data_IF_757364317668
#
_entry.id   IF_757364317668
#
_cell.length_a   1.000
_cell.length_b   1.000
_cell.length_c   1.000
_cell.angle_alpha   90.00
_cell.angle_beta   90.00
_cell.angle_gamma   90.00
#
_symmetry.space_group_name_H-M   'P 1'
#
loop_
_entity.id
_entity.type
_entity.pdbx_description
1 polymer ?
#
# COMPACT_ATOMS: atom_id res chain seq x y z
N UNK A 1 55.09 -13.21 -38.88
CA UNK A 1 55.72 -14.49 -39.29
C UNK A 1 54.89 -15.86 -38.07
N UNK A 2 54.85 -17.08 -38.31
CA UNK A 2 54.41 -17.65 -39.61
C UNK A 2 53.32 -18.26 -39.16
N UNK A 3 51.63 -18.28 -39.31
CA UNK A 3 51.02 -19.48 -40.02
C UNK A 3 50.10 -19.95 -40.05
N UNK A 4 49.14 -20.02 -39.92
CA UNK A 4 47.80 -20.89 -39.82
C UNK A 4 48.34 -22.55 -40.26
N UNK A 5 47.46 -23.24 -40.29
CA UNK A 5 46.82 -24.19 -41.19
C UNK A 5 45.15 -24.35 -41.23
N UNK A 6 44.41 -24.49 -42.30
CA UNK A 6 43.21 -24.63 -42.60
C UNK A 6 43.28 -26.35 -42.95
N UNK A 7 42.00 -27.12 -42.38
CA UNK A 7 41.63 -28.15 -43.02
C UNK A 7 39.85 -28.22 -42.87
N UNK A 8 39.44 -28.07 -44.13
CA UNK A 8 39.11 -28.73 -45.29
C UNK A 8 37.83 -29.69 -44.11
N UNK A 9 36.90 -29.60 -45.40
CA UNK A 9 34.96 -30.07 -46.06
C UNK A 9 35.78 -31.75 -45.99
N UNK A 10 34.54 -32.42 -45.64
CA UNK A 10 34.31 -33.69 -46.52
C UNK A 10 32.34 -33.65 -46.36
N UNK A 11 32.02 -33.63 -47.29
CA UNK A 11 30.57 -34.00 -48.03
C UNK A 11 30.33 -35.66 -48.50
N UNK A 12 29.36 -36.08 -48.09
CA UNK A 12 29.02 -37.46 -48.47
C UNK A 12 27.31 -37.29 -48.83
N UNK A 13 27.44 -37.29 -50.12
CA UNK A 13 26.05 -37.88 -50.71
C UNK A 13 26.09 -39.14 -50.04
N UNK A 14 24.60 -39.87 -50.13
CA UNK A 14 24.12 -41.10 -51.11
C UNK A 14 22.91 -41.25 -51.19
N UNK A 15 22.22 -41.14 -52.49
CA UNK A 15 21.22 -41.51 -52.77
C UNK A 15 20.24 -42.42 -52.95
N UNK A 16 19.00 -41.89 -53.11
CA UNK A 16 17.85 -42.38 -53.53
C UNK A 16 17.16 -44.09 -53.80
N UNK A 17 16.36 -44.85 -53.56
CA UNK A 17 16.12 -45.48 -54.14
C UNK A 17 14.41 -46.22 -53.93
N UNK A 18 13.82 -45.72 -54.64
CA UNK A 18 12.32 -45.89 -55.20
C UNK A 18 11.72 -47.31 -55.08
N UNK A 19 11.10 -47.99 -54.60
CA UNK A 19 10.11 -48.75 -54.39
C UNK A 19 8.66 -48.70 -54.51
N UNK A 20 8.05 -48.81 -56.18
CA UNK A 20 6.84 -48.83 -55.89
C UNK A 20 5.98 -49.91 -55.92
N UNK A 21 5.24 -50.29 -55.57
CA UNK A 21 3.99 -51.09 -54.98
C UNK A 21 2.76 -50.76 -54.33
N UNK A 22 1.87 -50.88 -55.60
CA UNK A 22 0.73 -51.12 -55.55
C UNK A 22 -0.35 -51.95 -54.71
N UNK A 23 -1.15 -51.48 -54.03
CA UNK A 23 -3.06 -51.62 -54.20
C UNK A 23 -2.96 -52.75 -52.48
N UNK A 24 -3.91 -52.08 -51.66
CA UNK A 24 -4.92 -52.35 -51.53
C UNK A 24 -5.65 -51.45 -50.91
N UNK A 25 -7.11 -51.15 -50.68
CA UNK A 25 -7.87 -50.76 -49.91
C UNK A 25 -8.57 -51.28 -49.00
N UNK A 26 -8.30 -50.73 -47.48
CA UNK A 26 -9.22 -50.73 -46.90
C UNK A 26 -9.89 -50.17 -45.89
N UNK A 27 -10.32 -49.18 -46.31
CA UNK A 27 -10.99 -47.91 -44.87
C UNK A 27 -11.26 -48.61 -43.66
N UNK A 28 -10.46 -48.19 -42.78
CA UNK A 28 -10.44 -48.24 -41.70
C UNK A 28 -10.85 -46.63 -41.25
N UNK A 29 -11.68 -46.24 -40.53
CA UNK A 29 -12.41 -45.32 -39.79
C UNK A 29 -11.27 -45.16 -38.20
N UNK A 30 -10.40 -44.42 -38.72
CA UNK A 30 -9.62 -44.42 -37.06
C UNK A 30 -10.48 -43.03 -36.70
N UNK A 31 -11.41 -43.03 -35.82
CA UNK A 31 -11.20 -41.88 -34.85
C UNK A 31 -10.24 -41.44 -34.36
N UNK A 32 -9.44 -40.23 -34.63
CA UNK A 32 -8.65 -39.67 -33.90
C UNK A 32 -8.99 -38.74 -32.57
N UNK A 33 -9.23 -39.86 -31.19
CA UNK A 33 -9.40 -39.07 -30.09
C UNK A 33 -8.48 -37.88 -29.97
N UNK A 34 -9.23 -36.80 -30.36
CA UNK A 34 -8.53 -35.31 -29.71
C UNK A 34 -8.12 -35.70 -28.65
N UNK A 35 -6.91 -35.58 -28.37
CA UNK A 35 -6.33 -35.30 -27.06
C UNK A 35 -7.14 -34.06 -25.91
N UNK A 36 -7.93 -33.99 -25.12
CA UNK A 36 -8.36 -32.76 -24.82
C UNK A 36 -7.01 -31.45 -24.24
N UNK A 37 -6.99 -30.45 -25.08
CA UNK A 37 -6.02 -29.88 -25.21
C UNK A 37 -6.41 -28.63 -23.79
N UNK A 38 -5.82 -29.41 -23.13
CA UNK A 38 -5.51 -28.66 -21.17
C UNK A 38 -4.79 -27.02 -21.64
N UNK A 39 -6.62 -26.17 -21.81
CA UNK A 39 -6.37 -24.95 -21.53
C UNK A 39 -5.37 -24.77 -20.49
N UNK A 40 -4.58 -23.48 -20.68
CA UNK A 40 -4.05 -22.87 -19.33
C UNK A 40 -4.63 -22.27 -18.40
N UNK A 41 -4.52 -22.62 -17.00
CA UNK A 41 -5.87 -21.52 -16.47
C UNK A 41 -5.53 -19.91 -16.66
N UNK A 42 -6.20 -19.24 -16.59
CA UNK A 42 -6.40 -17.77 -17.22
C UNK A 42 -5.45 -16.50 -16.47
N UNK A 43 -4.78 -15.98 -16.32
CA UNK A 43 -3.84 -15.53 -15.14
C UNK A 43 -4.91 -14.84 -14.46
N UNK A 44 -4.44 -14.48 -12.98
CA UNK A 44 -5.30 -13.75 -12.12
C UNK A 44 -5.56 -12.52 -12.65
N UNK A 45 -6.94 -12.07 -12.49
CA UNK A 45 -6.73 -10.41 -13.26
C UNK A 45 -6.05 -9.62 -12.31
N UNK A 46 -6.42 -10.15 -10.70
CA UNK A 46 -5.77 -9.20 -9.64
C UNK A 46 -5.19 -9.96 -8.80
N UNK A 47 -4.10 -10.29 -9.80
CA UNK A 47 -3.10 -11.21 -8.36
C UNK A 47 -2.27 -10.50 -7.27
N UNK A 48 -2.38 -9.60 -7.09
CA UNK A 48 -1.83 -8.12 -5.68
C UNK A 48 -3.07 -8.48 -4.51
N UNK A 49 -4.40 -8.94 -5.29
CA UNK A 49 -5.22 -8.98 -4.48
C UNK A 49 -5.01 -9.64 -2.38
N UNK A 50 -4.47 -10.77 -2.89
CA UNK A 50 -4.17 -11.16 -1.54
C UNK A 50 -2.54 -11.17 -1.27
N UNK A 51 -2.26 -11.05 0.29
CA UNK A 51 -1.30 -11.16 0.79
C UNK A 51 0.17 -11.45 0.17
N UNK A 52 1.51 -10.87 -0.37
CA UNK A 52 2.39 -11.50 -0.91
C UNK A 52 3.47 -12.52 -0.40
N UNK A 53 4.30 -12.78 -1.46
CA UNK A 53 5.29 -13.72 -0.94
C UNK A 53 6.00 -13.76 0.03
N UNK A 54 6.01 -12.25 0.78
CA UNK A 54 6.77 -12.39 2.46
C UNK A 54 6.21 -12.42 3.49
N UNK A 55 6.26 -12.63 4.58
CA UNK A 55 6.01 -12.51 5.88
C UNK A 55 6.42 -11.25 5.77
N UNK A 56 5.98 -10.11 7.16
CA UNK A 56 6.16 -8.79 7.27
C UNK A 56 6.84 -8.63 8.51
N UNK A 57 7.88 -7.66 8.81
CA UNK A 57 8.23 -7.98 9.92
C UNK A 57 8.31 -5.83 9.93
N UNK A 58 8.20 -5.43 11.39
CA UNK A 58 8.43 -3.93 11.58
C UNK A 58 9.27 -3.84 12.57
N UNK A 59 9.66 -2.63 12.76
CA UNK A 59 10.46 -1.60 13.29
C UNK A 59 10.48 -0.22 13.55
N UNK A 60 10.85 0.35 14.50
CA UNK A 60 10.70 1.65 15.18
C UNK A 60 11.74 2.56 14.94
N UNK A 61 11.70 3.91 13.95
CA UNK A 61 12.98 4.57 13.77
C UNK A 61 11.86 5.90 14.42
N UNK A 62 13.28 6.63 14.50
CA UNK A 62 13.39 8.18 15.93
C UNK A 62 13.80 8.97 14.56
N UNK A 63 13.33 9.93 14.26
CA UNK A 63 13.65 11.37 13.83
C UNK A 63 14.56 12.04 14.74
N UNK A 64 15.37 12.84 14.03
CA UNK A 64 16.16 13.86 15.23
C UNK A 64 15.46 14.62 15.67
N UNK A 65 14.58 14.56 15.81
CA UNK A 65 13.58 15.70 16.99
C UNK A 65 12.70 14.67 17.85
N UNK A 66 12.93 13.47 17.77
CA UNK A 66 12.19 12.32 18.76
C UNK A 66 10.78 11.87 17.97
N UNK A 67 10.38 12.24 16.75
CA UNK A 67 9.09 11.76 16.61
C UNK A 67 9.37 10.43 16.03
N UNK A 68 8.95 9.18 16.60
CA UNK A 68 8.59 7.69 15.74
C UNK A 68 8.33 7.94 14.70
N UNK A 69 9.02 6.73 13.59
CA UNK A 69 8.51 6.75 12.32
C UNK A 69 8.38 4.98 12.27
N UNK A 70 7.10 4.76 12.40
CA UNK A 70 7.30 2.89 11.56
C UNK A 70 7.19 2.60 11.00
N UNK A 71 8.51 1.06 10.68
CA UNK A 71 8.34 0.31 9.36
C UNK A 71 8.55 -0.94 9.23
N UNK A 72 7.89 -0.60 7.94
CA UNK A 72 7.12 -2.23 7.49
C UNK A 72 8.13 -2.18 6.81
N UNK A 73 8.63 -4.10 6.65
CA UNK A 73 9.35 -4.58 5.74
C UNK A 73 9.10 -6.03 5.54
N UNK A 74 9.73 -6.31 4.10
CA UNK A 74 9.72 -7.71 3.58
C UNK A 74 10.33 -8.58 4.67
N UNK A 75 9.85 -9.57 5.45
CA UNK A 75 10.27 -10.54 6.39
C UNK A 75 10.33 -12.06 5.55
N UNK A 76 11.81 -12.87 5.80
CA UNK A 76 12.00 -14.26 5.51
C UNK A 76 10.78 -15.27 5.89
N UNK A 77 9.68 -15.51 4.81
CA UNK A 77 8.45 -16.59 5.28
C UNK A 77 9.04 -17.61 5.84
N UNK A 78 8.37 -17.56 7.67
CA UNK A 78 8.37 -18.51 8.41
C UNK A 78 9.26 -18.84 9.51
N UNK A 79 9.85 -17.19 9.34
CA UNK A 79 10.79 -17.10 10.66
C UNK A 79 10.03 -15.79 11.86
N UNK A 80 8.98 -15.58 11.77
CA UNK A 80 8.21 -15.06 12.51
C UNK A 80 7.68 -15.42 14.13
N UNK A 81 8.10 -16.93 14.27
CA UNK A 81 7.47 -17.66 15.60
C UNK A 81 9.15 -17.02 16.57
N UNK A 82 8.62 -16.88 18.03
CA UNK A 82 9.21 -16.12 18.58
C UNK A 82 9.44 -14.64 18.59
N UNK A 83 9.13 -13.75 17.87
CA UNK A 83 8.89 -12.86 17.40
C UNK A 83 7.30 -12.00 17.56
N UNK A 84 7.63 -11.00 18.38
CA UNK A 84 5.83 -10.26 19.11
C UNK A 84 5.09 -9.63 17.61
N UNK A 85 4.17 -10.08 17.58
CA UNK A 85 3.02 -9.93 16.66
C UNK A 85 3.41 -7.79 17.12
N UNK A 86 2.61 -7.38 15.71
CA UNK A 86 2.45 -5.64 16.21
C UNK A 86 0.47 -5.88 16.72
N UNK A 87 0.67 -4.77 17.81
CA UNK A 87 -0.15 -4.62 18.53
C UNK A 87 -0.72 -3.11 18.92
N UNK A 88 -1.84 -2.68 18.07
CA UNK A 88 -2.00 -1.26 18.36
C UNK A 88 -2.61 -0.71 19.35
N UNK A 89 -2.66 -0.49 20.14
CA UNK A 89 -3.26 0.24 21.25
C UNK A 89 -3.53 1.77 20.89
N UNK A 90 -5.14 2.23 20.38
CA UNK A 90 -5.32 3.44 20.27
C UNK A 90 -5.60 4.09 21.78
N UNK A 91 -6.05 3.46 22.80
CA UNK A 91 -5.66 4.10 24.13
C UNK A 91 -4.05 4.59 24.65
N UNK A 92 -3.38 4.23 23.99
CA UNK A 92 -1.55 3.98 24.70
C UNK A 92 -1.37 5.57 23.80
N UNK A 93 -2.40 6.13 22.86
CA UNK A 93 -1.97 6.93 22.16
C UNK A 93 -2.36 8.53 22.86
N UNK A 94 -3.27 8.39 23.83
CA UNK A 94 -3.71 9.41 25.01
C UNK A 94 -2.84 9.64 25.85
N UNK A 95 -2.79 10.85 26.69
CA UNK A 95 -2.10 12.01 27.97
C UNK A 95 -2.50 10.54 28.99
N UNK A 96 -1.55 10.43 29.82
CA UNK A 96 -2.08 9.87 31.00
C UNK A 96 -2.58 9.68 31.78
N UNK A 97 -3.48 11.22 31.62
CA UNK A 97 -4.44 11.03 32.56
C UNK A 97 -5.91 11.20 31.82
N UNK A 98 -6.00 10.59 30.75
CA UNK A 98 -6.97 10.27 29.80
C UNK A 98 -6.95 8.64 29.15
N UNK A 99 -5.55 8.08 29.78
CA UNK A 99 -5.91 6.83 29.65
C UNK A 99 -5.95 6.28 31.12
N UNK A 100 -5.75 6.85 31.86
CA UNK A 100 -6.61 6.25 33.36
C UNK A 100 -7.95 6.40 33.21
N UNK A 101 -8.86 6.90 32.53
CA UNK A 101 -10.29 6.68 32.30
C UNK A 101 -10.65 5.38 31.41
N UNK A 102 -10.00 4.56 30.99
CA UNK A 102 -10.07 3.61 30.11
C UNK A 102 -10.43 2.28 31.04
N UNK A 103 -11.49 1.65 31.17
CA UNK A 103 -11.31 0.50 31.88
C UNK A 103 -10.85 -0.40 31.01
N UNK A 104 -10.03 -1.23 31.75
CA UNK A 104 -9.14 -2.55 31.44
C UNK A 104 -9.95 -3.08 30.33
N UNK A 105 -11.07 -3.40 30.42
CA UNK A 105 -12.20 -4.08 29.44
C UNK A 105 -12.53 -3.31 28.42
N UNK A 106 -12.31 -2.37 28.39
CA UNK A 106 -12.43 -1.23 27.17
C UNK A 106 -11.09 -0.75 26.24
N UNK A 107 -9.65 -1.42 26.72
CA UNK A 107 -8.49 -0.95 26.00
C UNK A 107 -8.72 -1.93 24.72
N UNK A 108 -8.57 -1.66 24.07
CA UNK A 108 -8.38 -2.46 22.85
C UNK A 108 -7.62 -2.55 22.43
N UNK A 109 -6.74 -4.17 22.05
CA UNK A 109 -5.69 -3.74 20.48
C UNK A 109 -5.81 -4.86 19.54
N UNK A 110 -5.93 -3.88 18.50
CA UNK A 110 -6.29 -4.38 17.04
C UNK A 110 -4.36 -5.29 16.79
N UNK A 111 -4.51 -6.35 16.19
CA UNK A 111 -3.08 -7.10 16.10
C UNK A 111 -3.19 -7.04 14.75
N UNK A 112 -2.37 -6.86 14.12
CA UNK A 112 -1.62 -6.39 12.47
C UNK A 112 -0.58 -7.60 12.30
N UNK A 113 -0.70 -8.07 10.82
CA UNK A 113 0.05 -9.30 10.40
C UNK A 113 1.44 -8.90 10.36
N UNK A 114 2.27 -8.21 11.01
CA UNK A 114 3.50 -7.71 10.81
C UNK A 114 4.25 -8.28 11.99
N UNK A 115 5.75 -8.26 12.46
CA UNK A 115 6.46 -8.96 13.68
C UNK A 115 7.66 -8.11 14.22
N UNK A 116 7.41 -7.98 15.05
CA UNK A 116 8.71 -6.85 16.06
C UNK A 116 10.24 -7.62 15.45
N UNK A 117 10.95 -6.92 14.72
CA UNK A 117 12.16 -7.26 14.06
C UNK A 117 12.90 -8.59 13.79
N UNK A 118 12.18 -9.23 12.88
CA UNK A 118 11.84 -10.30 12.44
C UNK A 118 12.68 -10.57 11.14
N UNK A 119 13.50 -11.72 10.96
CA UNK A 119 14.20 -11.45 10.15
C UNK A 119 14.35 -11.17 8.71
N UNK A 120 14.36 -10.25 7.89
CA UNK A 120 14.24 -9.71 6.92
C UNK A 120 14.68 -10.76 5.77
N UNK A 121 13.84 -10.44 4.37
CA UNK A 121 14.09 -11.22 3.24
C UNK A 121 15.34 -10.63 2.77
N UNK A 122 16.32 -11.36 2.30
CA UNK A 122 17.74 -11.42 1.81
C UNK A 122 17.60 -11.55 0.18
N UNK A 123 16.62 -11.81 -0.40
CA UNK A 123 16.09 -11.72 -1.84
C UNK A 123 15.43 -10.36 -2.55
N UNK A 124 15.48 -10.19 -3.74
CA UNK A 124 16.63 -9.70 -4.61
C UNK A 124 17.10 -8.90 -4.56
N UNK A 125 17.45 -8.01 -3.49
CA UNK A 125 18.47 -7.28 -2.74
C UNK A 125 17.57 -6.09 -2.12
N UNK A 126 17.56 -4.93 -2.72
CA UNK A 126 16.81 -3.66 -2.35
C UNK A 126 15.95 -3.70 -2.47
N UNK A 127 14.47 -3.04 -1.84
CA UNK A 127 13.43 -2.82 -1.80
C UNK A 127 13.07 -1.50 -1.93
N UNK A 128 11.83 -1.08 -2.66
CA UNK A 128 11.45 0.20 -2.78
C UNK A 128 10.80 0.79 -1.95
N UNK A 129 11.01 2.25 -1.43
CA UNK A 129 10.35 2.76 -0.69
C UNK A 129 9.31 3.41 -0.57
N UNK A 130 7.76 2.94 0.44
CA UNK A 130 6.98 4.00 0.25
C UNK A 130 6.90 4.80 1.39
N UNK A 131 6.83 5.61 1.55
CA UNK A 131 6.62 6.85 2.52
C UNK A 131 5.08 7.34 3.00
N UNK A 132 4.46 6.85 3.84
CA UNK A 132 2.93 7.03 4.22
C UNK A 132 2.93 8.21 5.07
N UNK A 133 2.06 8.93 4.49
CA UNK A 133 1.30 10.24 5.62
C UNK A 133 -0.37 9.68 6.50
N UNK A 134 -0.53 9.48 7.43
CA UNK A 134 -1.85 9.16 8.22
C UNK A 134 -2.50 10.36 8.37
N UNK A 135 -3.71 10.42 8.58
CA UNK A 135 -4.90 11.43 8.65
C UNK A 135 -4.62 12.48 9.73
N UNK A 136 -5.65 13.57 10.01
CA UNK A 136 -5.82 14.32 11.38
C UNK A 136 -6.36 13.43 12.28
N UNK A 137 -6.06 13.55 13.37
CA UNK A 137 -5.95 12.78 14.44
C UNK A 137 -5.89 11.11 14.18
N UNK A 138 -4.76 10.80 12.97
CA UNK A 138 -4.77 9.42 13.05
C UNK A 138 -3.40 9.18 13.93
N UNK A 139 -2.52 7.91 13.41
CA UNK A 139 -1.10 7.83 13.55
C UNK A 139 -0.77 6.70 13.06
N UNK A 140 0.78 6.31 12.41
CA UNK A 140 1.54 6.19 11.99
C UNK A 140 0.93 4.32 11.06
N UNK A 141 0.17 3.73 12.10
CA UNK A 141 -0.59 2.50 12.05
C UNK A 141 -1.92 2.55 11.49
N UNK A 142 -2.33 3.66 11.17
CA UNK A 142 -3.74 3.68 10.81
C UNK A 142 -4.54 2.69 9.48
N UNK A 143 -3.81 2.77 8.86
CA UNK A 143 -3.99 1.72 7.40
C UNK A 143 -3.02 0.69 7.90
N UNK A 144 -2.97 -0.46 9.04
CA UNK A 144 -2.07 -0.89 8.65
C UNK A 144 -2.25 -2.34 7.77
N UNK A 145 -3.46 -2.84 7.63
CA UNK A 145 -3.51 -3.54 6.35
C UNK A 145 -3.15 -3.45 5.06
N UNK A 146 -3.35 -1.93 5.06
CA UNK A 146 -2.77 -1.68 3.67
C UNK A 146 -0.82 -1.31 3.38
N UNK A 147 -0.58 -1.28 5.10
CA UNK A 147 1.15 -0.49 4.72
C UNK A 147 1.71 -2.41 4.71
N UNK A 148 1.14 -3.29 5.31
CA UNK A 148 1.62 -4.41 5.65
C UNK A 148 1.44 -5.49 4.58
N UNK A 149 0.04 -5.25 3.44
CA UNK A 149 0.02 -5.57 2.37
C UNK A 149 0.75 -5.71 1.13
N UNK A 150 1.38 -4.13 1.06
CA UNK A 150 2.47 -3.61 0.72
C UNK A 150 3.88 -4.31 0.58
N UNK A 151 3.84 -4.43 1.99
CA UNK A 151 5.22 -5.01 2.81
C UNK A 151 5.20 -6.24 2.22
N UNK A 152 4.73 -7.04 2.14
CA UNK A 152 4.20 -8.64 1.70
C UNK A 152 4.71 -8.44 0.26
N UNK A 153 4.56 -7.73 -0.56
CA UNK A 153 4.56 -7.56 -1.90
C UNK A 153 6.20 -6.91 -2.27
N UNK A 154 6.78 -7.09 -1.11
CA UNK A 154 8.09 -6.75 -1.78
C UNK A 154 8.55 -4.66 -1.13
N UNK A 155 7.53 -3.97 -0.47
CA UNK A 155 7.94 -2.93 0.10
C UNK A 155 8.49 -2.42 1.25
N UNK A 156 9.76 -1.90 1.08
CA UNK A 156 9.57 -0.77 2.83
C UNK A 156 8.66 -0.11 2.94
N UNK A 157 7.60 0.05 3.98
CA UNK A 157 6.96 1.28 4.14
C UNK A 157 7.15 2.13 5.15
N UNK A 158 7.26 3.48 5.58
CA UNK A 158 7.71 3.90 6.59
C UNK A 158 7.10 5.10 6.46
N UNK A 159 6.65 5.51 7.71
CA UNK A 159 5.12 6.34 8.33
C UNK A 159 5.25 7.46 9.90
N UNK A 160 5.66 7.75 9.29
CA UNK A 160 6.59 8.93 10.93
C UNK A 160 4.83 9.49 11.21
N UNK A 161 5.15 9.75 12.65
CA UNK A 161 4.11 10.35 13.04
C UNK A 161 4.05 12.25 13.63
N UNK A 162 3.20 12.59 12.33
CA UNK A 162 3.05 13.75 12.42
C UNK A 162 2.06 14.26 13.61
N UNK A 163 3.14 14.51 14.35
CA UNK A 163 2.61 15.02 16.04
C UNK A 163 1.80 16.36 15.54
N UNK A 164 2.16 17.10 15.01
CA UNK A 164 1.06 18.41 14.30
C UNK A 164 -0.12 17.98 14.63
N UNK A 165 -0.51 17.07 14.05
CA UNK A 165 -1.93 16.28 13.72
C UNK A 165 -2.44 15.18 14.38
N UNK A 166 -1.44 14.44 14.68
CA UNK A 166 -1.37 12.84 14.94
C UNK A 166 -2.85 12.71 16.36
N UNK A 167 -3.13 11.63 16.46
CA UNK A 167 -3.49 11.64 17.71
C UNK A 167 -3.08 11.81 19.44
N UNK A 168 -1.76 11.47 19.05
CA UNK A 168 -0.85 11.16 20.12
C UNK A 168 -0.10 12.92 20.32
N UNK A 169 -0.05 13.61 19.08
CA UNK A 169 0.14 14.82 19.20
C UNK A 169 -1.48 15.97 19.70
N UNK A 170 -2.20 15.85 19.30
CA UNK A 170 -3.41 16.78 19.69
C UNK A 170 -4.24 16.08 21.66
N UNK A 171 -3.74 14.57 21.45
CA UNK A 171 -4.68 14.27 22.60
C UNK A 171 -3.55 13.55 23.85
N UNK A 172 -2.72 13.23 23.52
CA UNK A 172 -1.60 12.11 24.41
C UNK A 172 -0.31 13.44 24.56
N UNK A 173 1.11 12.90 24.67
CA UNK A 173 1.95 14.15 24.59
C UNK A 173 2.88 13.71 23.61
N UNK A 174 3.10 13.08 22.96
CA UNK A 174 3.88 12.98 21.59
C UNK A 174 4.85 14.67 21.24
N UNK A 175 3.87 15.50 21.01
CA UNK A 175 3.82 16.87 20.77
C UNK A 175 4.59 18.03 21.55
N UNK A 176 4.91 17.07 23.04
CA UNK A 176 5.60 17.94 24.25
C UNK A 176 7.21 17.90 23.51
N UNK A 177 7.45 19.59 23.10
CA UNK A 177 9.12 19.53 23.20
C UNK A 177 9.42 19.19 21.57
N UNK A 178 8.54 18.69 20.97
CA UNK A 178 8.86 18.32 19.57
C UNK A 178 8.70 20.12 18.72
N UNK A 179 9.64 20.30 17.80
CA UNK A 179 9.53 21.64 17.23
C UNK A 179 8.69 21.48 15.98
N UNK A 180 7.73 22.36 15.92
CA UNK A 180 6.66 22.12 14.77
C UNK A 180 7.44 22.08 13.18
N UNK A 181 6.99 21.52 12.57
CA UNK A 181 7.18 20.85 11.35
C UNK A 181 6.05 21.42 10.32
N UNK A 182 6.84 21.28 9.19
CA UNK A 182 5.53 20.78 7.91
C UNK A 182 5.99 19.37 7.35
N UNK A 183 4.28 18.76 7.29
CA UNK A 183 4.11 17.72 6.56
C UNK A 183 5.60 17.08 5.94
N UNK A 184 5.29 17.72 4.86
CA UNK A 184 7.11 17.90 3.82
C UNK A 184 8.00 17.41 4.43
N UNK A 185 8.93 18.16 5.20
CA UNK A 185 9.59 18.20 6.20
C UNK A 185 9.80 17.21 6.48
N UNK A 186 8.71 16.80 7.39
CA UNK A 186 8.46 15.12 8.16
C UNK A 186 8.78 14.04 7.11
N UNK A 187 7.95 14.39 6.10
CA UNK A 187 8.14 12.86 4.87
C UNK A 187 9.67 13.03 4.53
N UNK A 188 10.15 14.40 4.51
CA UNK A 188 11.51 14.23 3.37
C UNK A 188 12.79 13.39 4.41
N UNK A 189 11.98 14.14 6.27
CA UNK A 189 13.56 13.43 6.73
C UNK A 189 12.97 12.00 7.18
N UNK A 190 11.48 11.66 6.77
CA UNK A 190 11.39 10.04 7.27
C UNK A 190 11.81 8.94 6.18
N UNK A 191 11.95 9.94 4.56
CA UNK A 191 12.79 9.26 3.35
C UNK A 191 14.35 9.05 3.92
N UNK A 192 14.79 10.05 4.42
CA UNK A 192 16.56 10.21 4.90
C UNK A 192 16.36 9.32 6.07
N UNK A 193 15.98 9.43 7.18
CA UNK A 193 16.06 8.42 8.38
C UNK A 193 16.52 6.85 7.70
N UNK A 194 15.26 6.53 6.73
CA UNK A 194 14.86 5.30 6.48
C UNK A 194 16.26 4.76 5.48
N UNK A 195 16.26 5.62 4.51
CA UNK A 195 17.69 5.18 4.04
C UNK A 195 19.02 5.21 5.00
N UNK A 196 18.99 6.32 5.80
CA UNK A 196 20.00 5.88 6.74
C UNK A 196 20.26 4.82 7.71
N UNK A 197 19.49 4.33 7.70
CA UNK A 197 19.00 3.23 8.83
C UNK A 197 19.45 1.66 7.62
N UNK A 198 18.89 1.62 6.50
CA UNK A 198 19.43 0.87 5.68
C UNK A 198 20.49 0.99 5.17
N UNK A 199 21.77 2.16 5.36
CA UNK A 199 22.89 2.20 5.23
C UNK A 199 23.57 1.94 6.55
N UNK A 200 23.22 1.83 7.42
CA UNK A 200 23.93 1.49 8.90
C UNK A 200 23.44 -0.10 8.99
N UNK A 201 24.13 -0.52 10.32
CA UNK A 201 23.83 -2.31 11.00
C UNK A 201 22.14 -1.86 11.61
N UNK A 202 21.58 -3.06 11.72
CA UNK A 202 20.66 -2.82 12.29
C UNK A 202 19.55 -3.77 10.80
N UNK A 203 18.20 -4.32 11.36
CA UNK A 203 17.41 -5.05 10.76
C UNK A 203 17.31 -4.55 8.91
N UNK A 204 17.45 -3.31 9.11
CA UNK A 204 16.90 -2.63 7.80
C UNK A 204 18.07 -2.52 6.97
N UNK A 205 19.47 -2.84 7.55
CA UNK A 205 20.94 -2.97 6.56
C UNK A 205 20.29 -3.59 5.12
N UNK A 206 20.98 -2.95 4.56
CA UNK A 206 20.81 -3.14 2.73
C UNK A 206 19.48 -3.10 2.27
N UNK A 207 18.36 -3.00 2.91
CA UNK A 207 16.66 -3.13 2.65
C UNK A 207 16.48 -2.32 1.68
N UNK A 208 16.64 -0.62 1.52
CA UNK A 208 15.73 -0.14 1.07
C UNK A 208 16.51 0.38 -0.16
N UNK A 209 15.83 0.77 -1.87
CA UNK A 209 16.13 1.11 -2.65
C UNK A 209 15.83 2.82 -2.37
N UNK A 210 16.85 3.64 -2.45
CA UNK A 210 16.68 4.91 -2.00
C UNK A 210 16.41 5.74 -3.84
N UNK A 211 16.12 4.73 -4.81
CA UNK A 211 16.32 5.32 -6.11
C UNK A 211 14.71 4.64 -6.69
N UNK A 212 13.97 4.03 -5.81
CA UNK A 212 12.57 3.66 -5.97
C UNK A 212 11.58 4.37 -4.86
N UNK A 213 11.72 5.18 -4.87
CA UNK A 213 10.77 5.79 -3.76
C UNK A 213 9.24 6.46 -4.58
N UNK A 214 8.55 6.24 -3.24
CA UNK A 214 7.32 6.26 -3.74
C UNK A 214 6.54 7.17 -2.21
N UNK A 215 5.71 8.05 -2.71
CA UNK A 215 4.77 8.44 -1.72
C UNK A 215 2.77 8.06 -1.71
N UNK A 216 2.72 7.67 -0.42
CA UNK A 216 1.25 7.90 -0.35
C UNK A 216 0.79 7.95 0.95
N UNK A 217 -0.72 8.42 1.26
CA UNK A 217 -1.37 8.63 2.17
C UNK A 217 -2.92 9.27 2.59
N UNK A 218 -3.74 8.80 3.39
CA UNK A 218 -5.20 9.50 3.47
C UNK A 218 -5.39 10.61 4.14
N UNK A 219 -6.00 11.20 3.44
CA UNK A 219 -7.18 12.06 4.45
C UNK A 219 -5.94 13.87 4.53
N UNK A 220 -5.63 13.98 5.66
CA UNK A 220 -4.81 15.03 5.57
C UNK A 220 -3.10 14.68 4.74
N UNK A 221 -3.19 13.16 5.40
CA UNK A 221 -1.97 12.63 4.40
C UNK A 221 -1.99 12.34 3.33
N UNK A 222 -3.33 12.40 2.71
CA UNK A 222 -2.93 12.37 1.31
C UNK A 222 -2.91 13.61 0.69
N UNK A 223 -3.25 14.57 0.96
CA UNK A 223 -2.54 16.17 0.56
C UNK A 223 -1.16 15.99 0.35
N UNK A 224 -0.82 15.73 1.68
CA UNK A 224 0.86 15.34 2.45
C UNK A 224 1.84 14.92 1.12
N UNK A 225 1.43 13.57 0.88
CA UNK A 225 1.89 12.67 0.22
C UNK A 225 2.08 13.46 -1.60
N UNK A 226 0.61 14.34 -1.91
CA UNK A 226 0.70 14.67 -2.65
C UNK A 226 1.32 16.07 -3.19
N UNK A 227 2.00 16.71 -1.99
CA UNK A 227 2.77 18.02 -1.96
C UNK A 227 4.21 17.17 -1.40
N UNK A 228 4.77 16.28 -1.12
CA UNK A 228 5.46 15.61 -1.23
C UNK A 228 6.45 15.29 -2.11
N UNK A 229 5.41 14.55 -3.01
CA UNK A 229 5.76 13.84 -4.15
C UNK A 229 5.74 15.48 -5.32
N UNK A 230 5.09 16.55 -5.61
CA UNK A 230 5.34 17.34 -5.88
C UNK A 230 6.57 18.17 -5.41
N UNK A 231 7.32 17.75 -4.04
CA UNK A 231 8.39 18.99 -3.70
C UNK A 231 9.96 17.96 -3.52
N UNK A 232 9.60 16.91 -3.72
CA UNK A 232 10.96 15.99 -3.63
C UNK A 232 11.15 14.93 -4.78
N UNK A 233 12.12 15.27 -5.64
CA UNK A 233 12.39 14.68 -6.95
C UNK A 233 12.96 13.32 -6.72
N UNK A 234 13.03 12.64 -5.33
CA UNK A 234 12.99 11.15 -5.31
C UNK A 234 11.85 10.92 -5.00
N UNK A 235 10.67 10.89 -5.34
CA UNK A 235 9.80 10.08 -5.37
C UNK A 235 8.88 10.36 -6.65
N UNK A 236 8.67 9.08 -7.23
CA UNK A 236 8.40 8.68 -8.50
C UNK A 236 6.64 8.91 -8.78
N UNK A 237 6.29 7.92 -7.92
CA UNK A 237 5.00 8.28 -8.25
C UNK A 237 4.26 8.51 -6.47
N UNK A 238 2.85 8.58 -6.97
CA UNK A 238 2.19 8.97 -5.32
C UNK A 238 0.96 8.33 -5.52
N UNK A 239 0.29 8.19 -4.64
CA UNK A 239 -1.55 7.63 -3.77
C UNK A 239 -1.59 8.43 -3.47
N UNK A 240 -3.31 8.95 -3.72
CA UNK A 240 -3.49 9.98 -2.33
C UNK A 240 -4.87 9.36 -2.42
N UNK A 241 -5.41 8.57 -0.82
CA UNK A 241 -6.44 8.19 -0.09
C UNK A 241 -7.45 9.22 0.26
N UNK A 242 -8.55 9.83 -0.32
CA UNK A 242 -9.54 10.76 -0.52
C UNK A 242 -8.62 12.07 0.17
N UNK A 243 -8.34 12.32 -1.09
CA UNK A 243 -7.84 13.62 -1.09
C UNK A 243 -8.65 15.54 -1.45
N UNK A 244 -8.15 16.46 -0.92
CA UNK A 244 -9.13 17.69 -1.22
C UNK A 244 -8.34 18.60 -0.64
N UNK A 245 -8.33 19.93 -1.27
CA UNK A 245 -7.30 20.91 -0.97
C UNK A 245 -8.68 22.28 -1.33
N UNK A 246 -8.29 23.60 -0.02
CA UNK A 246 -9.09 24.44 -0.08
C UNK A 246 -9.80 24.46 1.36
N UNK A 247 -10.69 25.08 1.33
CA UNK A 247 -10.78 25.74 2.79
C UNK A 247 -9.62 25.44 4.43
N UNK A 248 -9.50 24.82 4.72
CA UNK A 248 -8.91 24.94 5.95
C UNK A 248 -7.46 24.16 5.44
N UNK A 249 -7.67 23.54 4.72
CA UNK A 249 -6.42 22.64 3.60
C UNK A 249 -5.51 23.49 2.88
N UNK A 250 -5.89 24.92 2.89
CA UNK A 250 -5.02 25.81 1.93
C UNK A 250 -5.23 25.38 0.67
N UNK A 251 -4.56 26.34 0.07
CA UNK A 251 -4.32 26.12 -1.75
C UNK A 251 -3.80 24.80 -2.28
N UNK A 252 -4.38 24.15 -3.27
CA UNK A 252 -3.67 22.97 -3.96
C UNK A 252 -2.10 23.25 -4.36
N UNK A 253 -0.91 22.79 -3.70
CA UNK A 253 0.48 22.28 -3.86
C UNK A 253 0.36 22.67 -6.13
N UNK A 254 1.07 22.70 -6.54
CA UNK A 254 1.56 22.51 -7.95
C UNK A 254 1.61 20.97 -7.98
N UNK A 255 1.19 20.85 -9.37
CA UNK A 255 0.69 18.98 -9.14
C UNK A 255 2.17 18.37 -9.98
N UNK A 256 2.09 17.19 -8.78
CA UNK A 256 3.33 16.28 -9.22
C UNK A 256 3.49 16.46 -10.92
N UNK A 257 4.56 16.71 -11.63
CA UNK A 257 4.50 15.72 -12.85
C UNK A 257 5.59 14.50 -12.71
N UNK A 258 4.52 13.46 -12.02
CA UNK A 258 5.10 12.21 -11.87
C UNK A 258 3.80 11.37 -11.97
N UNK A 259 3.77 9.86 -12.43
CA UNK A 259 2.60 9.20 -12.15
C UNK A 259 1.25 9.49 -10.64
N UNK A 260 0.32 9.66 -11.52
CA UNK A 260 -0.68 9.36 -10.04
C UNK A 260 -1.46 9.05 -9.76
N UNK A 261 -2.17 8.39 -8.83
CA UNK A 261 -3.87 7.97 -8.20
C UNK A 261 -3.82 8.19 -7.17
N UNK A 262 -5.38 8.67 -7.44
CA UNK A 262 -6.71 9.04 -6.45
C UNK A 262 -7.79 8.36 -6.24
N UNK A 263 -7.61 7.88 -5.00
CA UNK A 263 -8.91 6.65 -4.65
C UNK A 263 -9.62 7.78 -3.81
N UNK A 264 -10.63 7.81 -3.85
CA UNK A 264 -12.30 8.37 -2.80
C UNK A 264 -12.94 7.20 -3.05
N UNK A 265 -13.94 7.56 -1.57
CA UNK A 265 -15.15 6.91 -1.38
C UNK A 265 -16.62 7.72 -1.64
N UNK A 266 -17.34 7.22 -2.68
CA UNK A 266 -18.75 8.06 -3.07
C UNK A 266 -19.60 8.63 -1.91
N UNK A 267 -18.80 7.83 -0.61
CA UNK A 267 -20.51 8.70 0.41
C UNK A 267 -19.53 9.41 1.90
N UNK A 268 -18.22 9.82 1.12
CA UNK A 268 -17.34 10.44 2.11
C UNK A 268 -18.09 11.97 2.67
N UNK A 269 -17.93 11.80 3.90
CA UNK A 269 -18.84 13.29 4.36
C UNK A 269 -17.50 14.01 5.17
N UNK A 270 -16.80 13.81 5.14
CA UNK A 270 -15.27 14.22 5.15
C UNK A 270 -14.77 15.18 4.04
N UNK A 271 -14.39 14.76 2.95
CA UNK A 271 -14.03 15.01 2.18
C UNK A 271 -15.02 14.87 0.72
N UNK A 272 -15.32 15.78 0.65
CA UNK A 272 -16.46 15.70 -0.74
C UNK A 272 -15.84 15.12 -1.87
N UNK A 273 -16.57 13.89 -2.19
CA UNK A 273 -15.78 13.29 -3.59
C UNK A 273 -15.48 14.10 -4.61
N UNK A 274 -16.52 15.17 -4.80
CA UNK A 274 -15.79 16.38 -5.98
C UNK A 274 -14.61 17.12 -5.31
N UNK A 275 -14.28 16.88 -4.23
CA UNK A 275 -12.55 17.59 -4.53
C UNK A 275 -11.69 16.50 -4.94
N UNK A 276 -11.65 15.36 -4.69
CA UNK A 276 -10.85 14.26 -4.60
C UNK A 276 -10.98 14.02 -6.42
N UNK A 277 -11.61 14.12 -7.00
CA UNK A 277 -12.05 14.21 -8.57
C UNK A 277 -11.48 15.93 -8.89
N UNK A 278 -11.48 16.81 -8.31
CA UNK A 278 -11.01 18.30 -9.14
C UNK A 278 -9.43 17.99 -8.45
N UNK A 279 -9.36 17.41 -7.71
CA UNK A 279 -7.44 16.92 -7.70
C UNK A 279 -7.22 16.39 -8.66
N UNK A 280 -7.78 14.70 -9.22
CA UNK A 280 -7.21 13.98 -9.91
C UNK A 280 -7.64 15.01 -11.80
N UNK A 281 -8.71 15.91 -12.02
CA UNK A 281 -8.43 16.90 -13.24
C UNK A 281 -7.47 17.28 -13.46
N UNK A 282 -7.05 18.31 -12.52
CA UNK A 282 -5.72 19.10 -12.53
C UNK A 282 -4.58 18.38 -12.51
N UNK A 283 -4.29 16.56 -12.39
CA UNK A 283 -2.85 15.64 -12.20
C UNK A 283 -2.66 15.86 -13.53
N UNK A 284 -1.08 15.67 -13.71
CA UNK A 284 -0.47 15.19 -15.37
C UNK A 284 -0.66 13.87 -15.59
N UNK A 285 -1.01 13.36 -16.29
CA UNK A 285 -0.67 12.07 -16.79
C UNK A 285 1.02 11.28 -17.12
N UNK A 286 0.79 10.43 -17.04
CA UNK A 286 -0.24 9.35 -16.60
C UNK A 286 -1.11 9.09 -15.02
N UNK A 287 -2.32 9.45 -15.08
CA UNK A 287 -3.15 9.46 -13.72
C UNK A 287 -4.00 8.50 -13.69
N UNK A 288 -4.58 8.00 -12.49
CA UNK A 288 -5.79 6.82 -12.13
C UNK A 288 -6.38 7.60 -10.96
N UNK A 289 -7.90 7.65 -11.70
CA UNK A 289 -8.90 7.60 -10.29
C UNK A 289 -9.84 6.31 -9.98
N UNK A 290 -9.89 6.11 -8.57
CA UNK A 290 -10.75 5.17 -8.36
C UNK A 290 -11.95 5.73 -7.27
N UNK A 291 -12.64 4.97 -7.49
CA UNK A 291 -14.17 5.37 -6.79
C UNK A 291 -14.52 3.88 -6.26
N UNK A 292 -14.77 4.52 -4.58
CA UNK A 292 -15.36 2.64 -3.56
C UNK A 292 -16.58 3.11 -3.61
N UNK A 293 -17.44 2.40 -4.09
CA UNK A 293 -19.17 3.28 -4.02
C UNK A 293 -19.70 2.70 -2.47
N UNK A 294 -20.22 3.95 -2.42
CA UNK A 294 -21.11 3.67 -0.68
C UNK A 294 -20.63 3.59 -0.08
N UNK A 295 -18.67 3.86 -0.21
CA UNK A 295 -18.00 3.67 1.14
C UNK A 295 -17.76 5.30 1.94
N UNK A 296 -17.81 5.17 3.37
CA UNK A 296 -17.45 6.62 3.51
C UNK A 296 -15.63 7.21 4.50
N UNK A 297 -15.32 8.02 4.51
CA UNK A 297 -14.07 8.58 4.45
C UNK A 297 -13.02 7.14 4.78
N UNK A 298 -13.21 6.65 6.20
CA UNK A 298 -12.71 5.84 6.75
C UNK A 298 -12.52 3.93 6.08
N UNK A 299 -12.87 4.21 5.09
CA UNK A 299 -12.67 3.00 4.08
C UNK A 299 -10.97 2.79 3.64
N UNK A 300 -9.99 3.63 3.63
CA UNK A 300 -8.71 3.54 3.81
C UNK A 300 -7.99 3.49 4.97
N UNK A 301 -8.81 2.81 5.57
CA UNK A 301 -8.02 2.62 7.16
C UNK A 301 -8.33 1.64 7.99
N UNK A 302 -8.38 1.33 8.94
CA UNK A 302 -8.17 0.01 9.97
C UNK A 302 -9.46 0.45 11.57
N UNK A 303 -9.49 2.07 11.02
CA UNK A 303 -9.78 2.43 12.42
C UNK A 303 -11.35 1.71 12.76
N UNK A 304 -12.34 1.83 11.32
CA UNK A 304 -13.70 0.91 12.21
C UNK A 304 -13.30 -0.46 12.40
N UNK A 305 -12.35 -0.89 12.30
CA UNK A 305 -12.43 -2.39 12.42
C UNK A 305 -11.55 -2.57 14.01
N UNK A 306 -11.28 -1.67 15.19
CA UNK A 306 -10.70 -1.15 16.17
C UNK A 306 -11.96 -0.93 17.28
N UNK A 307 -12.18 -2.04 18.17
CA UNK A 307 -13.61 -1.79 19.01
C UNK A 307 -14.67 -2.28 18.70
N UNK A 308 -14.97 -2.64 17.06
CA UNK A 308 -16.22 -2.77 16.67
C UNK A 308 -17.60 -2.79 17.47
N UNK A 309 -17.34 -4.45 18.33
CA UNK A 309 -18.11 -5.07 19.07
C UNK A 309 -18.55 -4.15 20.09
N UNK A 310 -17.99 -2.53 20.20
CA UNK A 310 -18.04 -1.98 21.43
C UNK A 310 -18.72 -0.44 21.00
N UNK A 311 -18.58 -0.49 19.53
CA UNK A 311 -19.48 0.51 19.14
C UNK A 311 -18.26 1.67 18.18
N UNK A 312 -17.17 0.61 17.81
CA UNK A 312 -16.14 1.13 17.35
C UNK A 312 -15.28 2.12 18.74
N UNK A 313 -14.05 2.75 18.03
CA UNK A 313 -12.98 3.93 18.70
C UNK A 313 -14.20 5.05 18.83
N UNK A 314 -15.27 5.75 18.33
CA UNK A 314 -16.03 6.80 19.10
C UNK A 314 -17.31 6.25 19.85
N UNK A 315 -16.94 4.53 19.83
CA UNK A 315 -18.26 4.23 21.16
C UNK A 315 -17.25 4.39 22.52
N UNK A 316 -16.64 3.68 22.35
CA UNK A 316 -15.30 3.42 23.36
C UNK A 316 -15.25 5.17 23.81
N UNK A 317 -14.80 5.90 23.16
CA UNK A 317 -14.72 7.53 23.37
C UNK A 317 -15.51 7.48 24.16
N UNK A 318 -17.25 7.52 24.01
CA UNK A 318 -18.63 7.95 24.56
C UNK A 318 -18.78 7.85 25.85
N UNK A 319 -18.25 6.55 25.64
CA UNK A 319 -18.15 5.47 26.96
C UNK A 319 -17.93 5.95 28.39
N UNK A 320 -16.75 6.14 27.99
CA UNK A 320 -15.57 6.95 29.13
C UNK A 320 -15.95 7.98 29.24
N UNK A 321 -16.90 8.80 28.29
CA UNK A 321 -17.07 10.82 28.40
C UNK A 321 -15.46 11.60 28.60
N UNK A 322 -14.78 10.60 27.39
CA UNK A 322 -13.71 11.49 26.92
C UNK A 322 -14.23 12.54 26.20
N UNK A 323 -13.71 14.36 26.28
CA UNK A 323 -14.08 15.51 25.84
C UNK A 323 -13.70 15.94 24.75
N UNK A 324 -14.22 15.08 23.93
CA UNK A 324 -13.67 14.87 22.14
C UNK A 324 -14.74 15.76 21.58
N UNK A 325 -14.33 16.47 20.90
CA UNK A 325 -15.11 17.77 19.97
C UNK A 325 -16.18 16.76 18.82
N UNK A 326 -17.33 17.27 18.55
CA UNK A 326 -18.15 16.84 17.71
C UNK A 326 -17.24 16.48 16.24
N UNK A 327 -16.76 17.24 15.81
CA UNK A 327 -16.07 17.48 14.57
C UNK A 327 -14.91 16.12 14.64
N UNK A 328 -14.40 15.54 15.91
CA UNK A 328 -13.31 14.41 15.73
C UNK A 328 -13.96 13.53 15.89
N UNK A 329 -15.45 13.24 16.69
CA UNK A 329 -16.31 12.25 16.67
C UNK A 329 -17.15 11.95 15.32
N UNK A 330 -17.15 12.62 14.49
CA UNK A 330 -17.36 13.02 12.92
C UNK A 330 -16.57 11.92 12.19
N UNK A 331 -15.41 12.48 12.42
CA UNK A 331 -14.33 11.70 11.12
C UNK A 331 -13.56 10.61 11.60
N UNK A 332 -13.93 10.12 13.01
CA UNK A 332 -14.06 8.75 13.61
C UNK A 332 -14.63 8.03 13.54
N UNK A 333 -15.86 8.26 12.45
CA UNK A 333 -16.88 7.23 12.85
C UNK A 333 -17.43 7.35 11.21
N UNK A 334 -17.43 8.34 10.24
CA UNK A 334 -17.64 8.11 8.35
C UNK A 334 -17.22 7.20 7.80
N UNK A 335 -17.66 6.13 7.67
CA UNK A 335 -18.09 5.01 6.92
C UNK A 335 -17.57 3.93 7.58
N UNK A 336 -18.47 4.06 9.49
CA UNK A 336 -17.81 2.67 10.11
C UNK A 336 -19.57 2.17 10.68
N UNK A 337 -20.24 2.70 10.24
CA UNK A 337 -21.61 2.89 10.61
C UNK A 337 -22.67 1.46 10.00
N UNK A 338 -23.12 1.10 10.11
CA UNK A 338 -24.14 0.41 9.63
C UNK A 338 -25.13 0.69 8.06
N UNK A 339 -24.73 1.86 8.14
CA UNK A 339 -25.31 2.54 6.70
C UNK A 339 -24.11 2.18 5.40
N UNK A 340 -23.09 2.19 5.84
CA UNK A 340 -21.95 1.84 4.91
C UNK A 340 -21.87 0.58 4.58
N UNK A 341 -21.07 0.05 3.95
CA UNK A 341 -20.45 -0.93 3.17
C UNK A 341 -19.44 -1.40 4.72
N UNK A 342 -18.76 -2.65 4.39
CA UNK A 342 -18.13 -2.76 5.70
C UNK A 342 -16.98 -2.72 5.03
N UNK A 343 -15.68 -1.60 5.46
CA UNK A 343 -14.47 -1.10 5.09
C UNK A 343 -13.77 -2.37 4.47
N UNK A 344 -13.27 -3.11 5.36
CA UNK A 344 -12.82 -4.40 4.63
C UNK A 344 -13.25 -5.56 3.56
N UNK A 345 -14.21 -4.77 2.98
CA UNK A 345 -14.69 -5.91 1.40
C UNK A 345 -14.19 -4.75 0.82
N UNK A 346 -13.65 -3.87 0.60
CA UNK A 346 -12.87 -3.21 -0.17
C UNK A 346 -11.41 -3.37 0.06
N UNK A 347 -11.12 -3.76 1.06
CA UNK A 347 -9.24 -3.62 1.05
C UNK A 347 -8.86 -5.02 -0.09
N UNK A 348 -9.37 -5.90 -0.99
CA UNK A 348 -8.38 -6.70 -1.70
C UNK A 348 -8.66 -5.70 -2.90
N UNK A 349 -9.17 -4.65 -3.27
CA UNK A 349 -8.88 -4.17 -4.59
C UNK A 349 -8.17 -3.11 -4.19
N UNK A 350 -8.86 -2.14 -3.07
CA UNK A 350 -7.51 -0.94 -2.48
C UNK A 350 -6.51 -1.40 -2.49
N UNK A 351 -5.84 -2.69 -1.74
CA UNK A 351 -4.39 -3.38 -1.84
C UNK A 351 -3.85 -3.68 -3.28
N UNK A 352 -4.75 -4.59 -4.21
CA UNK A 352 -4.28 -4.65 -5.57
C UNK A 352 -3.67 -3.35 -6.23
N UNK A 353 -4.82 -2.66 -6.54
CA UNK A 353 -4.24 -1.41 -7.26
C UNK A 353 -3.33 -0.76 -6.61
N UNK A 354 -3.12 -0.26 -5.37
CA UNK A 354 -1.97 0.40 -4.79
C UNK A 354 -0.64 -0.72 -5.14
N UNK A 355 -0.70 -1.76 -5.09
CA UNK A 355 0.37 -2.73 -5.43
C UNK A 355 0.70 -2.72 -7.10
N UNK A 356 -0.08 -2.62 -7.31
CA UNK A 356 0.21 -2.92 -9.00
C UNK A 356 0.25 -1.83 -9.62
N UNK A 357 0.05 -0.48 -9.14
CA UNK A 357 -0.15 0.85 -9.81
C UNK A 357 1.53 1.54 -9.38
N UNK A 358 1.94 0.47 -7.60
CA UNK A 358 3.54 1.35 -7.48
C UNK A 358 4.47 0.60 -8.28
N UNK A 359 3.75 -1.08 -8.82
CA UNK A 359 5.12 -2.13 -9.38
C UNK A 359 5.38 -1.66 -10.42
N UNK A 360 4.05 -1.12 -11.14
CA UNK A 360 3.47 -0.24 -12.73
C UNK A 360 5.14 0.69 -12.66
N UNK A 361 4.53 1.86 -12.14
CA UNK A 361 4.99 3.33 -11.93
C UNK A 361 6.83 2.92 -11.61
N UNK A 362 6.85 2.25 -11.09
CA UNK A 362 8.50 2.01 -10.94
C UNK A 362 9.27 0.97 -11.56
N UNK A 363 8.39 0.62 -12.88
CA UNK A 363 9.02 -0.43 -13.66
C UNK A 363 9.62 -1.90 -12.85
N UNK A 364 8.53 -2.41 -12.29
CA UNK A 364 9.32 -3.60 -11.43
C UNK A 364 7.86 -4.43 -12.49
N UNK A 365 7.11 -4.22 -12.50
CA UNK A 365 6.15 -5.21 -13.92
C UNK A 365 6.27 -3.56 -14.92
N UNK A 366 6.46 -4.31 -16.53
CA UNK A 366 6.58 -3.72 -17.46
C UNK A 366 5.41 -3.13 -18.05
N UNK A 367 4.06 -3.47 -18.17
CA UNK A 367 3.38 -3.29 -18.02
C UNK A 367 2.02 -3.25 -16.91
N UNK A 368 0.61 -2.30 -16.93
CA UNK A 368 -0.09 -2.30 -15.75
C UNK A 368 -0.85 -3.72 -15.60
N UNK A 369 -0.68 -4.13 -14.78
CA UNK A 369 -1.27 -5.32 -14.17
C UNK A 369 -2.78 -5.28 -13.63
N UNK A 370 -3.78 -5.41 -14.05
CA UNK A 370 -5.09 -5.16 -13.34
C UNK A 370 -5.71 -3.87 -13.26
N UNK A 371 -5.02 -2.60 -13.67
CA UNK A 371 -5.27 -1.30 -13.15
C UNK A 371 -6.43 -1.21 -14.13
N UNK A 372 -7.66 -1.59 -13.98
CA UNK A 372 -8.90 -1.41 -14.31
C UNK A 372 -10.15 -2.29 -13.57
N UNK A 373 -11.32 -1.63 -13.89
CA UNK A 373 -12.68 -1.87 -13.71
C UNK A 373 -12.73 -3.21 -13.15
N UNK A 374 -12.74 -3.98 -14.44
CA UNK A 374 -12.72 -5.50 -15.10
C UNK A 374 -12.18 -6.31 -13.74
N UNK A 375 -10.35 -5.77 -13.97
CA UNK A 375 -9.75 -6.71 -12.94
C UNK A 375 -10.31 -7.05 -11.93
N UNK A 376 -10.99 -5.71 -11.00
CA UNK A 376 -11.31 -5.36 -9.30
C UNK A 376 -12.66 -5.92 -9.83
N UNK A 377 -13.94 -6.24 -10.05
CA UNK A 377 -15.05 -6.39 -9.86
C UNK A 377 -15.05 -7.55 -8.99
N UNK A 378 -14.79 -8.75 -8.70
CA UNK A 378 -14.73 -9.51 -8.32
C UNK A 378 -14.20 -9.63 -6.56
N UNK A 379 -13.54 -8.28 -6.83
CA UNK A 379 -12.73 -8.24 -5.60
C UNK A 379 -13.66 -7.55 -4.11
N UNK A 380 -15.07 -6.89 -4.26
CA UNK A 380 -15.78 -6.19 -3.61
C UNK A 380 -15.60 -4.95 -3.47
N UNK A 381 -16.65 -4.13 -2.55
CA UNK A 381 -16.39 -3.22 -2.40
C UNK A 381 -16.72 -2.15 -3.53
N UNK A 382 -17.50 -2.85 -4.58
CA UNK A 382 -18.13 -1.72 -6.21
C UNK A 382 -16.99 -0.79 -6.18
N UNK A 383 -15.57 -1.07 -6.62
CA UNK A 383 -14.58 -0.23 -7.30
C UNK A 383 -14.76 -0.32 -8.67
N UNK A 384 -14.68 1.25 -8.89
CA UNK A 384 -14.00 1.33 -10.32
C UNK A 384 -12.86 2.03 -10.98
N UNK A 385 -12.30 1.90 -11.71
CA UNK A 385 -11.10 2.73 -11.56
C UNK A 385 -11.02 3.53 -13.40
N UNK A 386 -10.78 4.80 -13.22
CA UNK A 386 -10.54 5.63 -15.01
C UNK A 386 -9.23 5.72 -15.05
N UNK A 387 -8.44 5.86 -16.12
CA UNK A 387 -7.14 6.53 -16.18
C UNK A 387 -6.86 7.36 -17.48
N UNK A 388 -6.19 8.01 -16.88
CA UNK A 388 -5.67 8.61 -18.76
C UNK A 388 -3.74 8.57 -18.77
N UNK A 389 -3.02 8.09 -20.03
CA UNK A 389 -1.85 8.53 -20.41
C UNK A 389 -1.65 9.37 -20.86
#
# INVERSE_FOLDING_TARGET
MPRSPRVQVAAALCAALVVLGACSSSSKSSSATASPTTVAPAADPAPYAKPGPYAVGFTMLHLADGRRVVVWYPATKGTTTGHLQESIDIGGFLSPALQAKIPAGDRVKYLAAAYQDAPPASNPGKYPLVVFSHGFAGYPEQSVTLTTHLASWGFVVAAPDHVERSLDGLLGTAGQGVKKSTDVAVLQSTLDATVAASNASGVLHGMVDADRVVAAGHSAGAGAAYAFASADARVKAWISYSVGFGGEGGPAPSAPKKPGMVMFATHDGIIAPAASIKVYDGMNTPKYLVSVAGAGHLVFSDICLIGRSKGGVVGIAKSIQLPIPPSLLKLGSDGCGSTYPKPETAFPAIDHLSVGFFRWALHIDPEPVGLDTQSVAGLGGNVKVAHKD
#
